data_IF_250464432320
#
_entry.id   IF_250464432320
#
_cell.length_a   1.000
_cell.length_b   1.000
_cell.length_c   1.000
_cell.angle_alpha   90.00
_cell.angle_beta   90.00
_cell.angle_gamma   90.00
#
_symmetry.space_group_name_H-M   'P 1'
#
loop_
_entity.id
_entity.type
_entity.pdbx_description
1 polymer ?
#
# COMPACT_ATOMS: atom_id res chain seq x y z
N UNK A 1 -11.39 26.19 3.09
CA UNK A 1 -12.25 26.19 3.72
C UNK A 1 -13.36 25.17 2.75
N UNK A 2 -13.70 23.91 3.38
CA UNK A 2 -14.56 23.08 2.37
C UNK A 2 -15.88 23.49 2.80
N UNK A 3 -16.49 23.74 1.44
CA UNK A 3 -17.71 23.78 1.50
C UNK A 3 -19.15 23.32 2.24
N UNK A 4 -20.12 23.79 2.95
CA UNK A 4 -20.65 23.18 4.32
C UNK A 4 -21.89 21.99 3.31
N UNK A 5 -21.21 21.81 1.68
CA UNK A 5 -22.09 21.05 0.99
C UNK A 5 -21.49 19.84 1.11
N UNK A 6 -19.78 19.62 0.74
CA UNK A 6 -18.82 19.03 0.34
C UNK A 6 -18.96 18.45 1.91
N UNK A 7 -19.04 18.83 3.32
CA UNK A 7 -18.88 18.30 4.94
C UNK A 7 -20.30 17.54 4.80
N UNK A 8 -21.25 17.77 4.08
CA UNK A 8 -22.66 16.93 4.31
C UNK A 8 -22.52 16.18 3.30
N UNK A 9 -21.78 15.74 2.38
CA UNK A 9 -21.41 14.62 1.30
C UNK A 9 -19.92 13.35 2.17
N UNK A 10 -19.20 14.08 2.90
CA UNK A 10 -18.38 13.71 3.53
C UNK A 10 -18.87 12.66 4.84
N UNK A 11 -19.61 13.43 5.58
CA UNK A 11 -20.61 12.69 6.37
C UNK A 11 -21.91 11.53 6.18
N UNK A 12 -22.31 11.60 4.89
CA UNK A 12 -23.38 10.75 3.86
C UNK A 12 -22.90 9.68 3.42
N UNK A 13 -21.12 10.16 2.97
CA UNK A 13 -20.69 8.98 2.57
C UNK A 13 -19.59 8.20 3.87
N UNK A 14 -19.54 8.38 4.91
CA UNK A 14 -19.18 8.10 6.10
C UNK A 14 -20.24 7.23 6.87
N UNK A 15 -21.48 8.15 6.93
CA UNK A 15 -22.90 7.14 7.56
C UNK A 15 -22.32 5.55 6.17
N UNK A 16 -22.64 5.95 4.72
CA UNK A 16 -22.90 4.87 3.98
C UNK A 16 -21.79 3.70 4.84
N UNK A 17 -20.87 3.95 5.01
CA UNK A 17 -19.50 3.19 5.49
C UNK A 17 -19.60 2.46 6.53
N UNK A 18 -19.95 3.27 7.51
CA UNK A 18 -20.52 2.65 9.22
C UNK A 18 -21.47 1.47 9.54
N UNK A 19 -22.58 1.76 8.65
CA UNK A 19 -23.00 0.37 8.43
C UNK A 19 -22.07 -0.89 8.18
N UNK A 20 -21.82 -1.51 8.81
CA UNK A 20 -21.13 -2.86 8.90
C UNK A 20 -21.66 -3.60 7.55
N UNK A 21 -20.87 -3.35 6.50
CA UNK A 21 -20.66 -3.96 5.34
C UNK A 21 -19.26 -4.33 5.14
N UNK A 22 -19.64 -6.09 4.85
CA UNK A 22 -18.68 -6.98 4.95
C UNK A 22 -17.99 -6.25 3.14
N UNK A 23 -17.28 -6.10 2.75
CA UNK A 23 -16.49 -5.83 1.39
C UNK A 23 -15.67 -7.32 0.83
N UNK A 24 -16.67 -7.86 0.03
CA UNK A 24 -15.97 -8.64 -0.59
C UNK A 24 -14.73 -8.36 -1.48
N UNK A 25 -13.50 -8.92 -1.82
CA UNK A 25 -11.99 -8.45 -2.45
C UNK A 25 -11.35 -9.49 -3.03
N UNK A 26 -11.71 -9.35 -3.95
CA UNK A 26 -10.69 -10.63 -5.10
C UNK A 26 -9.41 -10.03 -4.83
N UNK A 27 -8.51 -11.07 -4.26
CA UNK A 27 -7.30 -11.10 -4.02
C UNK A 27 -6.43 -12.07 -4.84
N UNK A 28 -5.68 -11.25 -5.36
CA UNK A 28 -4.41 -11.96 -6.04
C UNK A 28 -3.16 -12.16 -5.19
N UNK A 29 -2.38 -13.02 -4.71
CA UNK A 29 -1.33 -13.56 -3.94
C UNK A 29 -0.65 -13.81 -5.50
N UNK A 30 0.25 -12.69 -5.23
CA UNK A 30 1.71 -12.93 -6.57
C UNK A 30 3.03 -13.48 -5.63
N UNK A 31 3.25 -14.85 -5.30
CA UNK A 31 4.27 -15.43 -5.06
C UNK A 31 5.76 -15.64 -5.58
N UNK A 32 6.41 -15.04 -6.73
CA UNK A 32 7.64 -14.88 -7.58
C UNK A 32 9.19 -15.81 -6.36
N UNK A 33 8.58 -15.41 -5.49
CA UNK A 33 9.29 -15.99 -4.32
C UNK A 33 9.03 -16.46 -2.68
N UNK A 34 10.04 -16.40 -1.41
CA UNK A 34 9.40 -16.92 -0.54
C UNK A 34 8.21 -16.03 0.22
N UNK A 35 8.85 -14.58 -0.41
CA UNK A 35 7.44 -13.58 0.60
C UNK A 35 6.51 -13.30 -0.56
N UNK A 36 5.35 -13.24 -0.43
CA UNK A 36 4.23 -13.03 -1.25
C UNK A 36 3.87 -11.27 -1.08
N UNK A 37 3.23 -10.66 -2.19
CA UNK A 37 2.48 -9.38 -2.76
C UNK A 37 1.58 -10.01 -2.80
N UNK A 38 0.89 -9.33 -1.91
CA UNK A 38 -0.72 -9.42 -2.33
C UNK A 38 -1.17 -8.22 -3.12
N UNK A 39 -1.76 -8.40 -4.37
CA UNK A 39 -2.06 -7.72 -5.08
C UNK A 39 -4.12 -7.70 -5.12
N UNK A 40 -4.66 -6.85 -4.73
CA UNK A 40 -6.05 -6.58 -5.46
C UNK A 40 -6.47 -5.54 -5.83
N UNK A 41 -7.99 -5.40 -5.90
CA UNK A 41 -8.60 -4.03 -6.23
C UNK A 41 -9.38 -3.49 -5.25
N UNK A 42 -9.07 -2.07 -4.45
CA UNK A 42 -9.94 -1.59 -4.06
C UNK A 42 -11.30 -1.39 -3.64
N UNK A 43 -12.14 -1.76 -3.00
CA UNK A 43 -14.06 -1.43 -3.05
C UNK A 43 -14.28 -0.16 -3.95
N UNK A 44 -15.00 0.13 -4.88
CA UNK A 44 -15.42 1.35 -5.29
C UNK A 44 -15.46 2.54 -4.22
N UNK A 45 -16.58 2.07 -2.89
CA UNK A 45 -17.10 3.34 -2.25
C UNK A 45 -15.46 3.76 -1.09
N UNK A 46 -14.73 2.54 -1.12
CA UNK A 46 -13.22 3.07 -0.57
C UNK A 46 -12.48 3.85 -1.13
N UNK A 47 -12.47 3.40 -2.29
CA UNK A 47 -11.37 4.46 -3.62
C UNK A 47 -12.33 6.01 -3.66
N UNK A 48 -13.36 5.96 -4.14
CA UNK A 48 -13.68 7.26 -3.77
C UNK A 48 -13.54 8.24 -2.97
N UNK A 49 -14.10 7.79 -1.63
CA UNK A 49 -13.52 8.11 -0.33
C UNK A 49 -12.00 8.39 -0.34
N UNK A 50 -10.89 8.28 -0.98
CA UNK A 50 -9.37 7.79 -0.36
C UNK A 50 -9.43 8.86 -1.99
N UNK A 51 -10.04 8.90 -2.96
CA UNK A 51 -9.81 10.19 -4.19
C UNK A 51 -9.69 11.41 -3.32
N UNK A 52 -11.31 11.78 -2.81
CA UNK A 52 -11.84 12.98 -1.76
C UNK A 52 -10.53 13.63 -1.07
N UNK A 53 -9.94 12.40 0.04
CA UNK A 53 -9.29 12.57 0.53
C UNK A 53 -7.77 13.29 0.07
N UNK A 54 -7.49 12.37 -1.11
CA UNK A 54 -5.91 13.27 -1.72
C UNK A 54 -6.24 14.34 -2.45
N UNK A 55 -7.81 14.16 -2.98
CA UNK A 55 -7.89 15.86 -3.59
C UNK A 55 -7.67 16.86 -3.01
N UNK A 56 -8.26 16.79 -1.61
CA UNK A 56 -8.38 18.08 -0.52
C UNK A 56 -7.31 18.12 0.09
N UNK A 57 -5.99 17.37 0.12
CA UNK A 57 -4.81 17.26 0.89
C UNK A 57 -3.81 17.90 -0.07
N UNK A 58 -3.96 17.81 -1.53
CA UNK A 58 -2.87 18.09 -3.10
C UNK A 58 -3.64 19.59 -2.48
N UNK A 59 -4.74 20.33 -2.48
CA UNK A 59 -5.41 21.47 -2.76
C UNK A 59 -5.23 22.55 -1.32
N UNK A 60 -4.94 22.07 -0.32
CA UNK A 60 -4.59 22.55 0.66
C UNK A 60 -3.13 23.04 0.72
N UNK A 61 -2.61 24.48 0.81
CA UNK A 61 -1.49 24.99 0.88
C UNK A 61 -0.48 24.59 2.37
N UNK A 62 -1.64 24.42 3.26
CA UNK A 62 -0.78 23.88 4.60
C UNK A 62 -0.18 22.69 4.64
N UNK A 63 -0.38 21.57 3.81
CA UNK A 63 -0.94 20.22 3.51
C UNK A 63 0.92 20.38 4.05
N UNK A 64 0.96 18.98 5.06
CA UNK A 64 2.57 18.89 5.22
C UNK A 64 3.30 18.13 4.16
N UNK A 65 4.57 18.09 4.05
CA UNK A 65 5.56 17.57 3.23
C UNK A 65 6.07 16.22 3.96
N UNK A 66 6.09 15.27 3.33
CA UNK A 66 6.48 13.77 3.93
C UNK A 66 7.53 13.59 3.14
N UNK A 67 7.83 13.76 1.64
CA UNK A 67 9.35 13.63 0.79
C UNK A 67 10.72 13.42 1.81
N UNK A 68 10.76 14.23 2.38
CA UNK A 68 12.36 14.22 3.28
C UNK A 68 12.77 12.94 3.71
N UNK A 69 11.74 11.81 4.11
CA UNK A 69 11.77 10.99 4.62
C UNK A 69 11.73 9.64 4.00
N UNK A 70 11.41 9.95 2.47
CA UNK A 70 11.26 8.85 1.41
C UNK A 70 12.43 8.87 0.40
N UNK A 71 12.66 7.62 -0.38
CA UNK A 71 13.38 7.70 -1.08
C UNK A 71 13.54 8.32 -2.64
N UNK A 72 11.64 8.62 -3.00
CA UNK A 72 11.71 9.11 -4.22
C UNK A 72 12.33 10.44 -4.53
N UNK A 73 12.20 10.39 -5.88
CA UNK A 73 13.05 11.45 -6.79
C UNK A 73 11.11 11.88 -7.27
N UNK A 74 10.60 12.77 -6.60
CA UNK A 74 9.28 13.10 -6.80
C UNK A 74 9.00 14.26 -5.37
N UNK A 75 8.34 15.35 -6.46
CA UNK A 75 8.60 16.68 -5.85
C UNK A 75 7.05 16.59 -5.11
N UNK A 76 6.08 16.46 -4.70
CA UNK A 76 4.91 16.33 -4.19
C UNK A 76 4.88 14.37 -3.61
N UNK A 77 5.11 14.93 -2.15
CA UNK A 77 4.86 14.20 -1.59
C UNK A 77 4.40 14.15 -0.26
N UNK A 78 2.92 13.55 0.26
CA UNK A 78 1.97 14.59 1.47
C UNK A 78 2.03 13.77 2.74
N UNK A 79 1.42 13.72 3.48
CA UNK A 79 1.38 13.15 4.63
C UNK A 79 -0.15 13.37 4.41
N UNK A 80 -0.96 12.21 5.15
CA UNK A 80 -2.30 11.81 5.25
C UNK A 80 -2.68 11.81 6.93
N UNK A 81 -2.91 12.88 7.37
CA UNK A 81 -3.19 12.88 8.41
C UNK A 81 -4.77 11.47 9.07
N UNK A 82 -4.08 10.99 10.05
CA UNK A 82 -4.92 9.68 10.52
C UNK A 82 -6.51 10.07 10.77
N UNK A 83 -6.71 11.25 11.37
CA UNK A 83 -8.25 11.77 11.67
C UNK A 83 -8.78 11.65 9.71
N UNK A 84 -8.34 12.03 8.97
CA UNK A 84 -9.28 11.54 7.44
C UNK A 84 -9.42 10.24 7.24
N UNK A 85 -8.89 9.30 8.17
CA UNK A 85 -9.22 7.97 7.58
C UNK A 85 -10.32 7.47 8.94
N UNK A 86 -10.29 8.38 9.68
CA UNK A 86 -11.25 7.58 11.26
C UNK A 86 -12.45 8.18 11.05
N UNK A 87 -12.10 9.16 10.26
CA UNK A 87 -13.72 10.20 9.96
C UNK A 87 -14.36 9.70 8.87
N UNK A 88 -13.80 9.30 8.22
CA UNK A 88 -14.11 8.45 7.08
C UNK A 88 -14.76 7.39 6.93
N UNK A 89 -14.15 6.82 8.22
CA UNK A 89 -14.40 5.38 9.13
C UNK A 89 -13.69 4.13 8.39
N UNK A 90 -12.66 4.34 7.88
CA UNK A 90 -12.48 3.49 6.50
C UNK A 90 -11.27 3.12 7.02
N UNK A 91 -10.49 3.69 8.55
CA UNK A 91 -8.84 2.94 8.73
C UNK A 91 -9.23 1.40 9.53
N UNK A 92 -10.30 1.00 9.63
CA UNK A 92 -10.60 -0.45 10.21
C UNK A 92 -10.67 -1.50 8.90
N UNK A 93 -10.43 -0.81 7.93
CA UNK A 93 -10.76 -1.44 6.38
C UNK A 93 -9.56 -2.20 6.18
N UNK A 94 -8.63 -1.02 6.09
CA UNK A 94 -6.71 -1.24 5.91
C UNK A 94 -6.50 -1.89 6.81
N UNK A 95 -6.43 -2.17 8.36
CA UNK A 95 -6.48 -2.89 9.38
C UNK A 95 -6.15 -4.43 9.35
N UNK A 96 -7.95 -4.91 8.72
CA UNK A 96 -8.34 -5.99 8.43
C UNK A 96 -7.62 -6.72 6.97
N UNK A 97 -7.36 -5.63 6.41
CA UNK A 97 -7.02 -6.14 4.98
C UNK A 97 -5.25 -6.40 4.97
N UNK A 98 -4.63 -5.91 5.96
CA UNK A 98 -2.90 -5.70 6.47
C UNK A 98 -3.18 -7.34 7.56
N UNK A 99 -4.04 -7.75 8.30
CA UNK A 99 -4.41 -9.02 8.94
C UNK A 99 -4.73 -10.11 8.33
N UNK A 100 -5.18 -9.95 7.44
CA UNK A 100 -5.74 -11.04 6.18
C UNK A 100 -4.36 -11.46 5.42
N UNK A 101 -3.71 -10.31 4.91
CA UNK A 101 -2.14 -10.05 4.39
C UNK A 101 -1.35 -11.16 5.36
N UNK A 102 -0.40 -10.86 6.62
CA UNK A 102 -0.34 -11.65 7.33
C UNK A 102 -0.90 -12.68 7.50
N UNK A 103 -2.06 -13.59 7.98
CA UNK A 103 -2.45 -14.45 8.16
C UNK A 103 -1.88 -15.17 6.79
N UNK A 104 -2.31 -15.18 6.07
CA UNK A 104 -1.75 -15.71 4.57
C UNK A 104 -0.38 -15.79 4.82
N UNK A 105 0.49 -14.53 4.39
CA UNK A 105 2.20 -14.73 4.56
C UNK A 105 3.11 -15.73 5.79
N UNK A 106 1.97 -15.38 6.66
CA UNK A 106 2.61 -16.46 7.43
C UNK A 106 2.20 -17.99 7.41
N UNK A 107 1.26 -18.23 7.12
CA UNK A 107 0.59 -20.07 6.80
C UNK A 107 1.25 -20.17 5.82
N UNK A 108 1.66 -19.60 5.04
CA UNK A 108 2.55 -20.17 3.90
C UNK A 108 3.98 -19.77 4.14
N UNK A 109 4.49 -19.21 5.06
CA UNK A 109 6.19 -19.45 5.71
C UNK A 109 6.08 -20.41 6.56
N UNK A 110 5.18 -21.04 7.38
CA UNK A 110 4.95 -22.18 8.61
C UNK A 110 3.85 -22.44 8.09
N UNK A 111 3.89 -23.59 7.18
CA UNK A 111 2.35 -24.66 6.94
C UNK A 111 2.06 -25.49 7.85
N UNK A 112 3.15 -26.01 8.47
CA UNK A 112 2.68 -27.33 9.63
C UNK A 112 2.24 -26.64 11.23
N UNK A 113 2.37 -24.99 10.95
CA UNK A 113 2.13 -24.10 12.27
C UNK A 113 0.80 -23.10 12.28
N UNK A 114 0.32 -23.78 10.25
CA UNK A 114 -0.78 -22.54 9.73
C UNK A 114 -2.12 -22.27 11.18
N UNK A 115 -2.02 -23.63 11.83
CA UNK A 115 -3.09 -23.89 12.88
C UNK A 115 -3.33 -22.65 14.28
N UNK A 116 -1.96 -22.54 14.51
CA UNK A 116 -1.61 -21.42 15.71
C UNK A 116 -1.68 -20.36 15.08
N UNK A 117 -0.88 -20.07 13.95
CA UNK A 117 -1.32 -18.65 12.72
C UNK A 117 -2.83 -18.07 12.75
N UNK A 118 -3.59 -19.03 12.33
CA UNK A 118 -5.37 -19.09 12.42
C UNK A 118 -5.33 -19.10 13.78
N UNK A 119 -5.16 -19.24 14.93
CA UNK A 119 -5.93 -19.21 16.23
C UNK A 119 -5.48 -17.85 16.94
N UNK A 120 -4.42 -17.43 16.46
CA UNK A 120 -3.62 -16.11 17.03
C UNK A 120 -4.14 -14.87 16.47
N UNK A 121 -4.56 -14.57 17.81
CA UNK A 121 -4.70 -12.63 17.69
C UNK A 121 -3.80 -11.17 17.21
N UNK A 122 -4.07 -10.78 16.32
CA UNK A 122 -3.22 -10.31 15.66
C UNK A 122 -3.33 -8.14 15.86
N UNK A 123 -3.11 -7.56 16.39
CA UNK A 123 -2.89 -6.21 16.40
C UNK A 123 -2.70 -5.46 15.43
N UNK A 124 -3.06 -5.27 14.09
CA UNK A 124 -2.39 -3.62 13.65
C UNK A 124 -1.89 -2.82 13.93
N UNK A 125 -1.18 -1.97 13.40
CA UNK A 125 -1.27 -0.05 13.52
C UNK A 125 -0.62 -0.15 12.53
N UNK A 126 -1.72 1.35 11.89
CA UNK A 126 -1.08 1.95 10.68
C UNK A 126 -0.16 3.15 11.54
N UNK A 127 0.89 3.22 10.77
CA UNK A 127 2.34 4.72 11.50
C UNK A 127 2.34 5.74 10.68
N UNK A 128 1.96 5.45 9.70
CA UNK A 128 1.92 6.67 8.45
C UNK A 128 1.34 6.61 6.99
N UNK A 129 1.11 7.45 6.67
CA UNK A 129 0.25 7.48 4.82
C UNK A 129 0.82 8.58 4.65
N UNK A 130 0.86 8.77 3.29
CA UNK A 130 1.40 9.63 2.34
C UNK A 130 0.76 9.57 0.76
N UNK A 131 0.58 10.30 0.34
CA UNK A 131 0.66 10.47 -0.97
C UNK A 131 1.55 11.02 -1.95
N UNK A 132 2.14 10.38 -2.73
CA UNK A 132 3.01 10.40 -4.53
C UNK A 132 2.52 11.33 -5.51
N UNK A 133 2.11 12.08 -5.44
CA UNK A 133 1.55 12.59 -6.88
C UNK A 133 2.94 12.90 -8.27
N UNK A 134 3.56 11.92 -8.76
CA UNK A 134 4.69 11.67 -9.55
C UNK A 134 4.24 12.48 -10.51
N UNK A 135 4.96 12.74 -11.31
CA UNK A 135 5.16 13.58 -12.81
C UNK A 135 5.89 12.44 -13.41
N UNK A 136 5.89 13.06 -14.73
CA UNK A 136 7.02 12.49 -15.91
C UNK A 136 8.34 12.34 -15.13
N UNK A 137 8.90 11.56 -15.68
CA UNK A 137 10.28 11.29 -15.34
C UNK A 137 10.75 11.54 -13.66
N UNK A 138 9.64 11.60 -13.05
CA UNK A 138 9.97 11.43 -11.42
C UNK A 138 10.16 9.98 -11.35
N UNK A 139 10.58 9.14 -10.15
CA UNK A 139 10.67 7.86 -10.19
C UNK A 139 10.88 7.33 -8.27
N UNK A 140 11.05 6.25 -7.95
CA UNK A 140 11.23 5.69 -7.06
C UNK A 140 12.46 4.99 -7.28
N UNK A 141 13.79 5.22 -6.69
CA UNK A 141 14.89 4.14 -6.91
C UNK A 141 14.59 2.94 -6.13
N UNK A 142 15.39 1.80 -5.90
CA UNK A 142 15.60 0.35 -5.75
C UNK A 142 15.60 0.60 -3.98
N UNK A 143 14.49 0.53 -3.35
CA UNK A 143 14.69 0.88 -1.65
C UNK A 143 13.80 -0.71 -0.75
N UNK A 144 13.93 -0.13 0.23
CA UNK A 144 12.96 -1.12 1.48
C UNK A 144 12.21 0.21 2.54
N UNK A 145 11.30 -0.37 2.92
CA UNK A 145 11.18 0.42 4.31
C UNK A 145 11.43 -0.01 5.53
N UNK A 146 12.12 0.95 6.64
CA UNK A 146 12.60 0.73 7.58
C UNK A 146 11.37 1.23 8.94
N UNK A 147 11.76 0.53 9.88
CA UNK A 147 10.71 1.02 11.33
C UNK A 147 9.65 0.59 11.05
N UNK A 148 9.27 -0.54 10.08
CA UNK A 148 7.30 -0.94 9.68
C UNK A 148 8.01 -2.32 9.68
N UNK A 149 6.99 -3.46 9.36
CA UNK A 149 6.81 -4.86 8.83
C UNK A 149 6.15 -4.75 7.85
N UNK A 150 5.09 -3.95 7.43
CA UNK A 150 4.29 -3.77 5.96
C UNK A 150 4.71 -2.53 5.48
N UNK A 151 4.74 -2.69 4.25
CA UNK A 151 3.95 -1.23 3.02
C UNK A 151 3.00 -1.92 2.50
N UNK A 152 2.47 -1.18 2.26
CA UNK A 152 1.16 -0.75 1.44
C UNK A 152 1.25 0.02 -0.08
N UNK A 153 0.76 0.11 -1.09
CA UNK A 153 0.69 1.20 -2.15
C UNK A 153 -0.56 1.15 -3.06
N UNK A 154 -1.30 2.09 -2.94
CA UNK A 154 -2.88 2.03 -3.68
C UNK A 154 -2.50 2.88 -4.74
N UNK A 155 -3.17 2.95 -6.00
CA UNK A 155 -3.86 3.25 -6.91
C UNK A 155 -4.48 4.24 -7.25
N UNK A 156 -4.64 6.08 -7.27
CA UNK A 156 -5.92 6.50 -7.69
C UNK A 156 -5.79 7.10 -8.55
N UNK A 157 -5.14 7.49 -9.27
CA UNK A 157 -4.80 8.20 -10.71
C UNK A 157 -3.14 7.33 -11.43
N UNK A 158 -3.82 6.84 -12.73
CA UNK A 158 -3.01 6.42 -13.70
C UNK A 158 -3.17 6.84 -15.11
N UNK A 159 -2.04 7.86 -15.51
CA UNK A 159 -2.12 8.58 -16.68
C UNK A 159 -2.05 7.67 -18.17
N UNK A 160 -2.20 8.05 -19.41
CA UNK A 160 -2.35 7.35 -20.22
C UNK A 160 -0.76 6.98 -20.44
N UNK A 161 -0.09 5.80 -20.23
CA UNK A 161 1.16 6.05 -21.24
C UNK A 161 1.94 5.93 -22.36
N UNK A 162 2.67 6.40 -23.29
CA UNK A 162 3.20 6.16 -23.97
C UNK A 162 3.31 4.56 -23.94
N UNK A 163 2.92 4.10 -26.04
CA UNK A 163 3.60 2.71 -25.94
C UNK A 163 5.19 2.70 -25.89
N UNK A 164 5.43 1.43 -25.29
CA UNK A 164 7.32 1.03 -25.21
C UNK A 164 7.59 1.31 -26.62
N UNK A 165 8.43 1.89 -26.73
CA UNK A 165 9.55 1.88 -27.95
C UNK A 165 10.10 0.47 -28.37
N UNK A 166 10.21 -0.60 -27.41
CA UNK A 166 10.32 -1.95 -27.64
C UNK A 166 9.14 -3.11 -27.54
N UNK A 167 8.83 -3.57 -28.52
CA UNK A 167 7.53 -4.83 -28.49
C UNK A 167 7.80 -5.56 -27.38
N UNK A 168 8.69 -6.22 -26.67
CA UNK A 168 8.71 -6.79 -25.75
C UNK A 168 9.17 -6.50 -24.70
N UNK A 169 8.72 -5.35 -24.32
CA UNK A 169 9.46 -4.09 -23.09
C UNK A 169 8.33 -3.40 -23.23
N UNK A 170 6.72 -3.97 -23.03
CA UNK A 170 5.73 -2.80 -22.44
C UNK A 170 5.40 -2.44 -21.22
N UNK A 171 6.22 -3.11 -20.23
CA UNK A 171 5.98 -2.90 -18.89
C UNK A 171 6.31 -2.02 -17.55
N UNK A 172 7.87 -1.25 -18.42
CA UNK A 172 8.58 -0.70 -17.51
C UNK A 172 7.86 0.60 -17.14
N UNK A 173 7.29 1.83 -18.05
CA UNK A 173 6.80 3.11 -18.16
C UNK A 173 5.58 2.94 -16.50
N UNK A 174 6.48 4.02 -15.55
CA UNK A 174 5.16 4.18 -14.63
C UNK A 174 4.72 2.51 -13.51
N UNK A 175 5.73 1.27 -14.28
CA UNK A 175 5.17 0.22 -13.00
C UNK A 175 5.98 0.37 -11.63
N UNK A 176 5.71 -0.73 -10.91
CA UNK A 176 6.03 -0.81 -9.95
C UNK A 176 7.03 -2.02 -9.62
N UNK A 177 8.31 -2.58 -9.57
CA UNK A 177 9.39 -3.68 -9.77
C UNK A 177 9.13 -3.86 -8.48
N UNK A 178 8.83 -5.35 -8.12
CA UNK A 178 9.33 -6.17 -6.83
C UNK A 178 10.63 -6.96 -7.49
N UNK A 179 11.53 -7.15 -6.70
CA UNK A 179 13.30 -7.79 -7.11
C UNK A 179 13.18 -8.80 -5.84
N UNK A 180 13.74 -10.00 -6.37
CA UNK A 180 13.98 -10.55 -5.24
C UNK A 180 15.17 -10.45 -4.40
N UNK A 181 15.12 -10.62 -3.25
CA UNK A 181 16.14 -10.62 -2.39
C UNK A 181 17.20 -11.67 -2.00
N UNK A 182 16.90 -12.74 -2.84
CA UNK A 182 17.94 -13.65 -2.99
C UNK A 182 18.38 -14.16 -3.96
N UNK A 183 19.72 -14.45 -4.02
CA UNK A 183 20.09 -14.96 -5.31
C UNK A 183 19.72 -16.06 -5.78
N UNK A 184 18.77 -16.34 -6.92
CA UNK A 184 17.83 -17.58 -7.24
C UNK A 184 18.97 -18.26 -8.80
N UNK A 185 18.98 -19.36 -8.70
CA UNK A 185 19.42 -20.38 -9.82
C UNK A 185 18.28 -19.76 -10.83
N UNK A 186 19.34 -19.11 -12.31
CA UNK A 186 18.53 -18.33 -13.16
C UNK A 186 17.81 -19.10 -13.89
N UNK A 187 17.72 -20.42 -13.72
CA UNK A 187 17.36 -21.29 -14.70
C UNK A 187 15.97 -21.51 -13.94
N UNK A 188 15.60 -21.70 -12.98
CA UNK A 188 14.34 -21.93 -11.72
C UNK A 188 13.70 -20.80 -11.04
N UNK A 189 14.05 -19.42 -11.74
CA UNK A 189 13.52 -18.03 -10.89
C UNK A 189 13.77 -17.11 -11.22
N UNK A 190 12.58 -16.44 -11.34
CA UNK A 190 12.27 -15.21 -11.76
C UNK A 190 13.29 -14.16 -10.68
N UNK A 191 13.74 -13.19 -11.03
CA UNK A 191 14.37 -12.03 -10.41
C UNK A 191 13.97 -10.94 -9.61
N UNK A 192 13.04 -10.66 -10.85
CA UNK A 192 11.90 -9.23 -10.20
C UNK A 192 10.10 -9.71 -11.03
N UNK A 193 9.64 -8.91 -10.55
CA UNK A 193 8.18 -8.52 -10.85
C UNK A 193 7.59 -7.87 -11.14
N UNK A 194 7.42 -7.14 -12.13
CA UNK A 194 7.36 -5.79 -13.15
C UNK A 194 6.02 -5.66 -13.09
N UNK A 195 5.06 -4.84 -12.56
CA UNK A 195 3.60 -4.81 -12.45
C UNK A 195 3.00 -3.66 -12.83
N UNK A 196 2.68 -3.39 -14.85
CA UNK A 196 1.76 -2.23 -14.30
C UNK A 196 0.37 -1.73 -13.65
N UNK A 197 0.16 -0.83 -12.88
CA UNK A 197 -0.85 -0.35 -12.10
C UNK A 197 -2.03 -0.02 -12.90
N UNK A 198 -3.07 -0.32 -12.39
CA UNK A 198 -4.35 0.16 -12.83
C UNK A 198 -4.73 1.00 -11.47
N UNK A 199 -5.78 2.22 -11.75
CA UNK A 199 -6.59 2.59 -10.65
C UNK A 199 -7.52 1.78 -10.11
N UNK A 200 -7.60 1.62 -8.70
CA UNK A 200 -8.24 0.95 -7.53
C UNK A 200 -6.98 -0.25 -7.26
N UNK A 201 -6.01 -0.50 -8.24
CA UNK A 201 -5.25 -1.23 -7.18
C UNK A 201 -4.49 -1.58 -6.36
N UNK A 202 -4.41 -2.36 -5.19
CA UNK A 202 -3.84 -2.19 -4.19
C UNK A 202 -2.60 -3.19 -3.78
N UNK A 203 -1.16 -2.70 -3.63
CA UNK A 203 -0.26 -3.90 -3.36
C UNK A 203 0.26 -4.19 -1.64
N UNK A 204 0.19 -4.92 -1.16
CA UNK A 204 0.52 -4.85 0.41
C UNK A 204 1.63 -5.77 0.34
N UNK A 205 2.95 -5.67 1.00
CA UNK A 205 4.00 -6.65 0.68
C UNK A 205 5.03 -6.23 2.32
N UNK A 206 6.05 -7.01 2.30
CA UNK A 206 6.74 -6.91 3.06
C UNK A 206 7.42 -5.77 3.53
N UNK A 207 7.80 -5.01 4.24
CA UNK A 207 8.57 -4.04 4.28
C UNK A 207 9.98 -4.23 4.09
N UNK A 208 10.52 -5.04 4.11
CA UNK A 208 12.19 -5.85 3.75
C UNK A 208 11.93 -5.97 1.95
N UNK A 209 10.35 -6.04 1.70
CA UNK A 209 10.39 -6.22 -0.04
C UNK A 209 11.47 -5.05 -0.63
N UNK A 210 12.61 -5.79 -1.58
CA UNK A 210 13.11 -4.81 -2.91
C UNK A 210 11.89 -4.58 -3.51
N UNK A 211 11.73 -3.22 -3.50
CA UNK A 211 11.06 -2.46 -4.79
C UNK A 211 11.65 -1.29 -5.68
N UNK A 212 11.16 -0.51 -6.68
CA UNK A 212 10.99 0.39 -7.34
C UNK A 212 10.04 0.96 -8.00
N UNK A 213 9.95 2.28 -8.57
CA UNK A 213 8.87 2.86 -9.44
C UNK A 213 9.73 3.46 -11.00
N UNK A 214 9.25 2.74 -11.84
CA UNK A 214 9.60 3.64 -12.68
C UNK A 214 9.42 5.00 -13.28
N UNK A 215 10.36 6.10 -13.95
CA UNK A 215 9.92 6.88 -14.53
C UNK A 215 8.90 6.30 -15.37
N UNK A 216 7.81 7.52 -15.92
CA UNK A 216 6.74 7.36 -17.42
C UNK A 216 7.04 8.27 -18.31
N UNK A 217 6.64 8.16 -19.25
CA UNK A 217 6.18 8.72 -20.56
C UNK A 217 4.60 9.47 -20.37
N UNK A 218 4.05 9.73 -20.92
CA UNK A 218 2.38 9.95 -21.42
C UNK A 218 2.31 10.50 -22.32
N UNK A 219 1.11 10.55 -22.80
CA UNK A 219 0.38 11.12 -24.32
C UNK A 219 -0.12 12.49 -23.51
N UNK A 220 -0.33 13.51 -24.12
CA UNK A 220 -1.29 14.65 -23.96
C UNK A 220 -2.24 14.64 -22.99
N UNK A 221 -2.66 15.21 -22.28
CA UNK A 221 -3.54 15.24 -20.74
C UNK A 221 -3.01 15.69 -19.69
N UNK A 222 -4.00 15.17 -18.39
CA UNK A 222 -3.64 14.79 -17.39
C UNK A 222 -1.98 14.25 -17.13
N UNK A 223 -0.92 14.48 -16.73
CA UNK A 223 0.28 13.52 -16.60
C UNK A 223 0.39 12.79 -15.44
N UNK A 224 -0.42 13.38 -14.81
CA UNK A 224 -0.26 13.23 -13.11
C UNK A 224 -0.83 11.41 -12.74
N UNK A 225 0.17 10.79 -11.95
CA UNK A 225 0.11 9.44 -11.44
C UNK A 225 -0.02 9.35 -10.02
N UNK A 226 -0.95 9.44 -9.73
CA UNK A 226 -1.02 9.33 -8.24
C UNK A 226 -1.72 7.98 -7.20
N UNK A 227 -0.76 7.87 -5.98
CA UNK A 227 -0.44 7.30 -5.38
C UNK A 227 -0.75 7.15 -4.10
N UNK A 228 -0.78 6.70 -3.22
CA UNK A 228 -1.19 6.78 -1.81
C UNK A 228 -0.42 5.23 -1.06
N UNK A 229 0.44 5.48 -0.25
CA UNK A 229 1.48 4.20 0.42
C UNK A 229 1.47 4.82 1.60
N UNK A 230 1.06 3.60 2.63
CA UNK A 230 1.10 3.15 4.23
C UNK A 230 2.25 2.40 4.39
N UNK A 231 3.07 2.56 5.38
CA UNK A 231 3.73 1.86 6.33
C UNK A 231 2.69 0.89 7.81
N UNK A 232 2.53 -0.30 8.21
CA UNK A 232 2.52 -0.62 9.61
C UNK A 232 3.24 -1.97 10.32
N UNK A 233 2.82 -1.84 11.68
CA UNK A 233 3.36 -2.65 12.04
C UNK A 233 2.36 -3.68 12.32
N UNK A 234 2.70 -5.01 13.23
CA UNK A 234 1.87 -5.59 13.59
C UNK A 234 2.29 -6.84 14.84
N UNK A 235 1.37 -6.86 15.59
CA UNK A 235 1.92 -7.50 17.04
C UNK A 235 1.16 -8.54 17.19
N UNK A 236 1.64 -10.13 17.83
CA UNK A 236 0.14 -11.35 18.11
C UNK A 236 0.18 -10.60 19.82
N UNK A 237 -1.13 -11.52 19.83
CA UNK A 237 -1.57 -11.50 22.20
C UNK A 237 -0.26 -11.88 22.35
N UNK A 238 -0.28 -12.95 22.42
CA UNK A 238 1.78 -13.39 22.56
C UNK A 238 2.63 -12.56 22.97
N UNK A 239 2.95 -11.82 22.37
CA UNK A 239 3.96 -10.93 21.80
C UNK A 239 4.41 -9.80 22.69
N UNK A 240 2.61 -9.31 22.71
CA UNK A 240 2.22 -8.16 23.49
C UNK A 240 1.96 -8.35 24.50
N UNK A 241 1.38 -9.53 25.25
CA UNK A 241 1.61 -9.83 26.91
C UNK A 241 3.08 -10.09 26.97
N UNK A 242 3.94 -10.72 26.56
CA UNK A 242 5.27 -10.80 27.06
C UNK A 242 6.11 -9.24 26.92
N UNK A 243 5.66 -8.59 25.89
CA UNK A 243 6.38 -6.83 26.00
C UNK A 243 5.69 -6.41 27.48
N UNK A 244 4.41 -6.63 27.51
CA UNK A 244 3.48 -5.65 28.85
C UNK A 244 4.39 -6.04 30.04
N UNK A 245 4.68 -7.59 30.14
CA UNK A 245 5.33 -8.02 31.42
C UNK A 245 6.85 -7.53 31.28
N UNK A 246 7.53 -7.04 30.61
CA UNK A 246 8.64 -6.50 30.63
C UNK A 246 9.97 -7.55 30.04
N UNK A 247 9.36 -9.00 29.64
CA UNK A 247 9.91 -10.22 29.36
C UNK A 247 10.84 -9.48 27.54
N UNK A 248 11.84 -10.41 27.41
CA UNK A 248 12.10 -9.53 25.89
C UNK A 248 11.33 -10.72 25.23
N UNK A 249 11.13 -9.87 23.70
CA UNK A 249 10.35 -10.20 23.01
C UNK A 249 11.30 -10.58 21.70
N UNK A 250 11.97 -11.62 21.34
CA UNK A 250 12.64 -12.20 19.93
C UNK A 250 11.05 -12.62 19.40
N UNK A 251 10.94 -11.89 18.39
CA UNK A 251 9.57 -12.23 17.23
C UNK A 251 10.06 -13.47 16.77
N UNK A 252 9.34 -14.72 18.15
CA UNK A 252 9.16 -16.23 17.19
C UNK A 252 7.83 -16.03 17.30
N UNK A 253 7.16 -16.32 16.13
CA UNK A 253 5.58 -16.86 15.84
C UNK A 253 5.70 -17.63 16.63
#
# INVERSE_FOLDING_TARGET
MSTRQERRKAERNAKKLKKNKSFEMQMTLLQPWSVPVLKSKLPPEILEVIIEISNDIIKDEKSISHGEYLAGQVDTELRVPHEFLHDAGIMNFFNDLCEQYIRVAKCQQYPHEAHLVQAEKLFVQMLTMWIVSQQPNEYNPIHVHTECQLSCVMYLKVPKFLPSKKTHRNLDDGSITFISNSPKDPEFGATSLTVRPEVGDIFIFSASQLHSVYPYRCTEGDPERRSISFNAIFETETARKKRLNGESTTLVI
#
